data_IF_902109317626
#
_entry.id   IF_902109317626
#
_cell.length_a   1.000
_cell.length_b   1.000
_cell.length_c   1.000
_cell.angle_alpha   90.00
_cell.angle_beta   90.00
_cell.angle_gamma   90.00
#
_symmetry.space_group_name_H-M   'P 1'
#
loop_
_entity.id
_entity.type
_entity.pdbx_description
1 polymer ?
#
# COMPACT_ATOMS: atom_id res chain seq x y z
N UNK A 1 76.66 0.88 -12.08
CA UNK A 1 77.33 -0.74 -12.80
C UNK A 1 77.07 -2.05 -12.60
N UNK A 2 76.18 -2.49 -13.18
CA UNK A 2 75.42 -4.09 -13.12
C UNK A 2 75.44 -4.44 -11.44
N UNK A 3 73.95 -5.63 -11.34
CA UNK A 3 73.21 -6.45 -12.34
C UNK A 3 72.32 -7.27 -11.15
N UNK A 4 71.32 -7.19 -11.20
CA UNK A 4 70.84 -8.14 -12.23
C UNK A 4 69.64 -8.95 -11.83
N UNK A 5 68.31 -8.48 -12.26
CA UNK A 5 66.84 -9.43 -12.70
C UNK A 5 67.04 -11.19 -12.49
N UNK A 6 65.74 -11.51 -11.77
CA UNK A 6 65.18 -12.68 -12.22
C UNK A 6 64.05 -12.76 -10.58
N UNK A 7 63.07 -13.24 -10.78
CA UNK A 7 61.74 -14.06 -11.36
C UNK A 7 61.46 -15.21 -10.28
N UNK A 8 60.48 -15.10 -10.01
CA UNK A 8 60.04 -15.65 -9.31
C UNK A 8 58.37 -16.07 -9.41
N UNK A 9 57.74 -16.45 -10.03
CA UNK A 9 55.98 -16.10 -10.25
C UNK A 9 55.73 -17.57 -9.43
N UNK A 10 54.04 -17.16 -8.36
CA UNK A 10 53.45 -18.29 -7.63
C UNK A 10 52.12 -17.85 -7.67
N UNK A 11 51.68 -18.11 -9.34
CA UNK A 11 50.33 -17.97 -9.15
C UNK A 11 49.48 -19.25 -8.67
N UNK A 12 49.00 -19.22 -7.62
CA UNK A 12 48.00 -20.25 -6.91
C UNK A 12 46.31 -19.93 -7.43
N UNK A 13 45.97 -20.74 -8.07
CA UNK A 13 44.70 -20.80 -8.91
C UNK A 13 43.94 -21.62 -8.06
N UNK A 14 42.42 -21.86 -7.95
CA UNK A 14 40.94 -22.31 -7.79
C UNK A 14 40.82 -22.17 -6.64
N UNK A 15 39.77 -21.03 -6.11
CA UNK A 15 38.24 -21.28 -5.52
C UNK A 15 37.57 -21.30 -6.48
N UNK A 16 36.56 -22.44 -7.22
CA UNK A 16 35.57 -22.43 -7.53
C UNK A 16 34.66 -22.30 -6.54
N UNK A 17 33.93 -21.31 -6.63
CA UNK A 17 32.65 -21.12 -5.92
C UNK A 17 31.50 -21.26 -6.70
N UNK A 18 31.51 -22.19 -6.40
CA UNK A 18 29.62 -22.91 -7.09
C UNK A 18 28.80 -22.04 -6.25
N UNK A 19 28.68 -20.90 -6.86
CA UNK A 19 27.51 -20.16 -6.93
C UNK A 19 26.17 -20.66 -7.24
N UNK A 20 25.54 -21.31 -6.07
CA UNK A 20 24.26 -22.26 -5.90
C UNK A 20 23.74 -21.05 -6.51
N UNK A 21 22.37 -20.75 -7.26
CA UNK A 21 21.10 -20.18 -7.61
C UNK A 21 20.37 -18.99 -6.92
N UNK A 22 21.01 -18.31 -7.77
CA UNK A 22 19.55 -17.74 -7.48
C UNK A 22 19.19 -17.11 -9.30
N UNK A 23 18.31 -18.38 -10.30
CA UNK A 23 17.35 -17.76 -10.78
C UNK A 23 16.77 -16.81 -10.37
N UNK A 24 17.22 -15.42 -10.54
CA UNK A 24 16.00 -14.57 -10.33
C UNK A 24 15.07 -15.11 -11.07
N UNK A 25 13.96 -15.96 -10.53
CA UNK A 25 12.66 -16.04 -11.28
C UNK A 25 12.24 -14.39 -10.85
N UNK A 26 12.25 -13.71 -12.03
CA UNK A 26 12.10 -12.45 -12.41
C UNK A 26 10.26 -13.00 -12.37
N UNK A 27 9.61 -13.14 -10.64
CA UNK A 27 8.12 -13.92 -10.65
C UNK A 27 7.23 -12.66 -11.42
N UNK A 28 7.22 -12.68 -12.76
CA UNK A 28 5.66 -12.51 -13.15
C UNK A 28 4.70 -12.96 -11.93
N UNK A 29 4.29 -11.64 -11.80
CA UNK A 29 3.13 -11.76 -10.33
C UNK A 29 2.30 -12.52 -11.31
N UNK A 30 1.77 -13.70 -10.94
CA UNK A 30 0.87 -14.57 -12.44
C UNK A 30 -0.29 -14.55 -11.73
N UNK A 31 -0.92 -13.32 -11.12
CA UNK A 31 -1.77 -13.12 -10.51
C UNK A 31 -2.60 -11.27 -10.72
N UNK A 32 -4.07 -11.90 -11.36
CA UNK A 32 -4.54 -9.92 -11.68
C UNK A 32 -4.74 -9.70 -9.70
N UNK A 33 -4.72 -8.08 -10.15
CA UNK A 33 -5.24 -7.73 -9.15
C UNK A 33 -6.34 -7.69 -8.82
N UNK A 34 -7.39 -8.53 -7.87
CA UNK A 34 -8.85 -8.24 -7.43
C UNK A 34 -9.30 -7.21 -6.58
N UNK A 35 -10.64 -6.74 -6.47
CA UNK A 35 -11.10 -5.47 -6.38
C UNK A 35 -10.59 -5.27 -4.56
N UNK A 36 -10.27 -6.71 -4.08
CA UNK A 36 -9.99 -6.76 -2.34
C UNK A 36 -8.77 -5.95 -1.94
N UNK A 37 -8.10 -6.93 -3.16
CA UNK A 37 -6.57 -6.59 -3.05
C UNK A 37 -6.19 -5.42 -3.55
N UNK A 38 -6.61 -4.53 -4.00
CA UNK A 38 -6.80 -3.50 -4.59
C UNK A 38 -6.93 -2.58 -3.54
N UNK A 39 -8.02 -2.59 -2.88
CA UNK A 39 -8.69 -1.91 -1.90
C UNK A 39 -7.65 -2.14 -0.66
N UNK A 40 -6.96 -3.43 -0.21
CA UNK A 40 -6.34 -3.41 1.25
C UNK A 40 -4.80 -2.97 0.58
N UNK A 41 -4.55 -2.89 -0.66
CA UNK A 41 -2.97 -2.21 -1.49
C UNK A 41 -3.09 -0.49 -1.08
N UNK A 42 -4.37 0.30 -1.40
CA UNK A 42 -5.18 1.45 -1.38
C UNK A 42 -4.81 1.32 0.46
N UNK A 43 -5.32 0.66 1.16
CA UNK A 43 -5.34 1.39 2.89
C UNK A 43 -4.20 1.09 3.22
N UNK A 44 -3.26 0.14 3.12
CA UNK A 44 -1.63 -0.04 3.24
C UNK A 44 -1.12 1.04 3.07
N UNK A 45 -0.81 1.24 1.38
CA UNK A 45 -0.25 2.29 1.68
C UNK A 45 -0.69 4.01 2.37
N UNK A 46 -1.94 4.12 2.61
CA UNK A 46 -2.37 5.52 3.53
C UNK A 46 -1.98 5.05 4.71
N UNK A 47 -1.92 3.80 5.16
CA UNK A 47 -1.46 3.93 6.47
C UNK A 47 0.15 3.72 6.37
N UNK A 48 1.09 3.56 5.79
CA UNK A 48 2.52 3.85 5.73
C UNK A 48 2.73 5.00 5.46
N UNK A 49 1.47 5.89 5.06
CA UNK A 49 1.84 7.89 4.95
C UNK A 49 1.76 8.44 6.51
N UNK A 50 1.17 7.43 7.26
CA UNK A 50 0.95 8.00 8.62
C UNK A 50 1.77 7.86 9.27
N UNK A 51 1.97 8.89 10.44
CA UNK A 51 3.03 8.57 12.06
C UNK A 51 2.06 7.98 12.72
N UNK A 52 2.68 6.52 13.70
CA UNK A 52 2.10 5.93 13.93
C UNK A 52 1.27 6.81 15.36
N UNK A 53 0.38 6.57 16.15
CA UNK A 53 0.05 7.36 16.94
C UNK A 53 -0.08 6.30 18.50
N UNK A 54 0.13 6.83 19.63
CA UNK A 54 0.55 6.07 20.61
C UNK A 54 -0.67 6.92 21.71
N UNK A 55 -0.84 5.89 22.49
CA UNK A 55 -1.78 5.88 23.48
C UNK A 55 -1.36 6.25 25.25
N UNK A 56 -2.57 7.06 26.09
CA UNK A 56 -1.32 7.24 27.69
C UNK A 56 -0.94 6.14 28.16
N UNK A 57 -0.75 4.92 27.84
CA UNK A 57 -0.12 3.72 28.03
C UNK A 57 1.41 3.60 27.65
N UNK A 58 1.51 4.19 26.28
CA UNK A 58 2.55 4.29 25.40
C UNK A 58 2.55 2.84 24.48
N UNK A 59 1.06 2.40 24.06
CA UNK A 59 1.06 1.23 23.20
C UNK A 59 0.65 2.06 21.68
N UNK A 60 1.25 1.52 20.74
CA UNK A 60 0.31 1.72 19.76
C UNK A 60 -0.61 1.53 19.20
N UNK A 61 -1.69 2.38 18.53
CA UNK A 61 -2.58 2.50 18.07
C UNK A 61 -3.30 2.27 16.75
N UNK A 62 -4.01 1.36 16.27
CA UNK A 62 -4.39 0.99 15.06
C UNK A 62 -4.82 2.47 13.96
N UNK A 63 -4.67 2.96 13.26
CA UNK A 63 -4.88 3.82 11.91
C UNK A 63 -6.40 3.71 11.94
N UNK A 64 -7.54 4.70 11.85
CA UNK A 64 -8.65 4.28 11.65
C UNK A 64 -8.84 4.72 10.35
N UNK A 65 -9.31 4.06 9.11
CA UNK A 65 -9.28 4.51 7.94
C UNK A 65 -10.98 4.09 7.86
N UNK A 66 -11.80 5.03 7.20
CA UNK A 66 -13.15 5.18 6.75
C UNK A 66 -12.65 5.08 5.01
N UNK A 67 -13.52 3.85 4.30
CA UNK A 67 -13.64 3.69 2.87
C UNK A 67 -15.11 4.08 2.51
N UNK A 68 -15.04 4.68 1.26
CA UNK A 68 -16.26 5.04 0.43
C UNK A 68 -15.81 4.79 -0.77
N UNK A 69 -16.94 4.49 -1.67
CA UNK A 69 -16.74 4.34 -2.85
C UNK A 69 -17.80 5.55 -3.44
N UNK A 70 -16.41 6.27 -4.49
CA UNK A 70 -16.39 7.39 -4.83
C UNK A 70 -18.25 7.74 -5.97
N UNK A 71 -18.75 6.64 -6.56
CA UNK A 71 -19.84 6.90 -7.12
C UNK A 71 -21.24 6.36 -6.65
N UNK A 72 -21.27 6.26 -5.00
CA UNK A 72 -21.73 6.44 -4.01
C UNK A 72 -22.08 4.83 -3.68
N UNK A 73 -22.50 4.47 -2.66
CA UNK A 73 -23.43 3.20 -2.41
C UNK A 73 -22.51 2.34 -2.30
N UNK A 74 -22.69 1.23 -1.56
CA UNK A 74 -22.24 0.16 -0.69
C UNK A 74 -20.81 -0.78 -1.18
N UNK A 75 -20.02 -0.38 -1.52
CA UNK A 75 -18.69 -1.55 -1.48
C UNK A 75 -18.99 -3.15 -1.34
N UNK A 76 -19.08 -3.93 -2.46
CA UNK A 76 -19.67 -5.50 -2.07
C UNK A 76 -19.57 -5.97 -1.04
N UNK A 77 -20.27 -7.30 -0.06
CA UNK A 77 -19.87 -6.94 1.32
C UNK A 77 -18.69 -8.21 1.34
N UNK A 78 -18.52 -9.31 0.29
CA UNK A 78 -17.49 -10.13 0.17
C UNK A 78 -15.87 -9.27 0.54
N UNK A 79 -16.11 -8.04 -0.74
CA UNK A 79 -14.90 -7.94 -0.69
C UNK A 79 -14.53 -6.93 0.62
N UNK A 80 -15.45 -6.07 1.52
CA UNK A 80 -15.59 -5.37 2.59
C UNK A 80 -15.15 -6.74 3.93
N UNK A 81 -15.21 -7.81 3.60
CA UNK A 81 -15.25 -8.71 5.00
C UNK A 81 -13.70 -9.47 4.46
N UNK A 82 -13.17 -9.48 3.43
CA UNK A 82 -11.71 -9.68 2.94
C UNK A 82 -10.24 -8.65 3.42
N UNK A 83 -11.18 -7.33 2.85
CA UNK A 83 -9.99 -6.17 3.49
C UNK A 83 -10.36 -6.34 5.01
N UNK A 84 -11.20 -6.47 5.63
CA UNK A 84 -11.11 -6.35 7.52
C UNK A 84 -10.62 -7.75 7.34
N UNK A 85 -10.45 -8.94 7.00
CA UNK A 85 -10.04 -9.73 7.43
C UNK A 85 -8.39 -9.49 7.23
N UNK A 86 -8.10 -9.14 5.77
CA UNK A 86 -6.70 -8.40 6.09
C UNK A 86 -6.32 -7.82 6.82
N UNK A 87 -6.55 -6.71 7.43
CA UNK A 87 -6.67 -5.75 7.46
C UNK A 87 -6.33 -5.86 9.48
N UNK A 88 -7.09 -6.72 9.85
CA UNK A 88 -6.91 -6.38 11.18
C UNK A 88 -6.19 -6.31 12.44
N UNK A 89 -4.96 -6.58 11.92
CA UNK A 89 -3.57 -6.09 12.72
C UNK A 89 -2.98 -4.66 12.29
N UNK A 90 -3.03 -4.24 11.14
CA UNK A 90 -2.86 -3.00 10.41
C UNK A 90 -3.72 -1.62 10.75
N UNK A 91 -5.15 -2.06 10.70
CA UNK A 91 -5.74 -0.63 10.53
C UNK A 91 -7.16 -0.88 11.10
N UNK A 92 -7.65 -0.05 12.04
CA UNK A 92 -9.59 -0.39 11.98
C UNK A 92 -10.03 0.14 11.19
N UNK A 93 -10.68 -0.60 10.04
CA UNK A 93 -11.17 -0.27 8.84
C UNK A 93 -12.84 -0.06 8.93
N UNK A 94 -13.20 1.05 8.49
CA UNK A 94 -14.87 1.38 8.65
C UNK A 94 -14.97 1.74 7.33
N UNK A 95 -16.11 0.62 6.66
CA UNK A 95 -16.83 0.89 5.49
C UNK A 95 -18.13 1.89 5.31
N UNK A 96 -18.11 3.18 4.61
CA UNK A 96 -19.38 3.55 4.65
C UNK A 96 -19.97 3.98 3.15
N UNK A 97 -21.44 3.85 3.55
CA UNK A 97 -22.40 3.89 2.20
C UNK A 97 -22.48 5.54 1.98
N UNK A 98 -22.14 6.41 3.04
CA UNK A 98 -22.06 8.24 2.54
C UNK A 98 -20.65 8.61 3.90
N UNK A 99 -20.20 9.51 2.71
CA UNK A 99 -19.13 10.09 3.46
C UNK A 99 -19.11 10.97 4.66
N UNK A 100 -20.61 11.28 4.67
CA UNK A 100 -21.24 12.54 6.16
C UNK A 100 -21.18 10.90 7.57
N UNK A 101 -21.23 9.62 7.16
CA UNK A 101 -20.73 8.74 8.11
C UNK A 101 -19.73 8.84 8.38
N UNK A 102 -18.25 9.14 8.06
CA UNK A 102 -17.24 9.67 8.40
C UNK A 102 -16.67 11.10 9.14
N UNK A 103 -17.48 12.38 7.83
CA UNK A 103 -17.09 13.27 8.02
C UNK A 103 -18.25 14.40 8.41
N UNK A 104 -18.58 15.30 9.44
CA UNK A 104 -19.85 16.13 9.37
C UNK A 104 -18.91 17.18 8.65
N UNK A 105 -20.05 17.41 7.59
CA UNK A 105 -19.60 18.16 6.62
C UNK A 105 -20.58 19.62 7.06
N UNK A 106 -21.33 20.26 8.22
CA UNK A 106 -21.50 20.65 8.59
C UNK A 106 -20.90 21.85 9.35
N UNK A 107 -19.74 21.41 9.90
CA UNK A 107 -18.82 22.17 10.80
C UNK A 107 -17.19 22.07 10.36
N UNK A 108 -17.17 23.34 9.56
CA UNK A 108 -15.92 23.93 9.00
C UNK A 108 -14.60 22.88 9.75
N UNK A 109 -13.50 22.50 9.70
CA UNK A 109 -12.29 22.23 9.59
C UNK A 109 -12.20 20.82 10.91
N UNK A 110 -13.83 20.15 11.15
CA UNK A 110 -14.05 18.85 11.81
C UNK A 110 -13.43 18.07 11.17
N UNK A 111 -12.44 17.60 12.02
CA UNK A 111 -11.27 16.36 11.64
C UNK A 111 -12.96 15.04 11.23
N UNK A 112 -12.40 14.06 10.41
CA UNK A 112 -12.81 12.35 10.49
C UNK A 112 -12.89 12.05 11.47
N UNK A 113 -14.13 11.41 11.83
CA UNK A 113 -14.72 10.80 13.20
C UNK A 113 -13.28 9.88 13.48
N UNK A 114 -13.07 9.73 14.92
CA UNK A 114 -12.11 8.99 15.72
C UNK A 114 -10.72 9.36 15.25
N UNK A 115 -10.65 10.56 14.80
CA UNK A 115 -9.25 11.15 14.43
C UNK A 115 -8.81 10.31 13.01
N UNK A 116 -9.41 9.81 12.43
CA UNK A 116 -9.22 8.71 11.33
C UNK A 116 -8.91 9.95 10.16
N UNK A 117 -8.79 9.23 9.32
CA UNK A 117 -9.01 9.60 7.14
C UNK A 117 -10.02 8.89 6.74
N UNK A 118 -10.53 9.70 5.79
CA UNK A 118 -11.56 9.02 4.82
C UNK A 118 -11.01 8.85 3.39
N UNK A 119 -10.99 7.33 2.67
CA UNK A 119 -10.50 7.59 1.76
C UNK A 119 -12.02 7.13 0.66
N UNK A 120 -11.94 7.83 -0.37
CA UNK A 120 -12.97 8.15 -1.54
C UNK A 120 -12.37 7.80 -2.27
N UNK A 121 -12.79 6.21 -2.70
CA UNK A 121 -12.14 5.28 -4.42
C UNK A 121 -12.89 4.89 -5.04
N UNK A 122 -12.45 5.68 -6.13
CA UNK A 122 -13.28 5.27 -7.32
C UNK A 122 -13.24 4.00 -7.47
N UNK A 123 -14.37 4.04 -8.81
CA UNK A 123 -14.71 2.31 -9.46
C UNK A 123 -13.26 1.35 -10.35
N UNK A 124 -12.91 0.28 -9.20
CA UNK A 124 -12.14 -0.25 -9.40
C UNK A 124 -12.26 -0.46 -10.87
N UNK A 125 -11.55 -1.31 -11.52
CA UNK A 125 -11.47 -1.95 -13.14
C UNK A 125 -11.36 -2.85 -12.46
N UNK A 126 -11.86 -3.75 -13.96
CA UNK A 126 -11.76 -5.22 -13.78
C UNK A 126 -10.36 -5.73 -13.68
N UNK A 127 -10.38 -7.12 -13.34
CA UNK A 127 -8.62 -7.47 -12.80
C UNK A 127 -8.20 -7.51 -13.75
N UNK A 128 -6.73 -7.37 -13.88
CA UNK A 128 -5.32 -6.93 -14.62
C UNK A 128 -4.08 -7.58 -13.30
N UNK A 129 -3.10 -7.26 -14.16
CA UNK A 129 -1.78 -7.64 -13.46
C UNK A 129 -1.66 -6.51 -12.98
N UNK A 130 -1.98 -5.49 -13.72
CA UNK A 130 -1.69 -3.93 -12.97
C UNK A 130 -3.13 -2.99 -13.67
N UNK A 131 -3.20 -2.85 -12.84
CA UNK A 131 -4.67 -1.79 -12.51
C UNK A 131 -3.94 -0.05 -12.09
N UNK A 132 -5.04 0.59 -12.64
CA UNK A 132 -4.83 2.39 -12.30
C UNK A 132 -5.86 2.50 -11.21
N UNK A 133 -6.35 3.17 -9.73
CA UNK A 133 -7.27 3.96 -9.71
C UNK A 133 -7.37 5.14 -9.08
N UNK A 134 -8.26 5.90 -8.95
CA UNK A 134 -8.02 6.82 -8.37
C UNK A 134 -8.70 6.81 -7.10
N UNK A 135 -8.06 7.80 -5.64
CA UNK A 135 -8.50 7.85 -4.34
C UNK A 135 -7.90 9.19 -4.21
N UNK A 136 -9.79 9.58 -3.56
CA UNK A 136 -9.52 11.04 -2.55
C UNK A 136 -9.31 10.62 -1.14
N UNK A 137 -8.21 11.42 -0.42
CA UNK A 137 -8.21 11.42 0.69
C UNK A 137 -8.67 12.39 1.69
N UNK A 138 -9.44 12.73 2.53
CA UNK A 138 -9.85 13.43 3.54
C UNK A 138 -9.36 13.70 4.86
N UNK A 139 -9.28 14.80 5.41
CA UNK A 139 -8.88 14.48 6.53
C UNK A 139 -10.15 15.60 7.52
N UNK A 140 -10.20 16.56 6.58
CA UNK A 140 -11.75 17.23 7.02
C UNK A 140 -12.58 17.41 6.11
N UNK A 141 -13.86 18.29 6.34
CA UNK A 141 -15.27 18.33 4.84
C UNK A 141 -14.17 19.31 4.30
N UNK A 142 -13.33 20.08 4.66
CA UNK A 142 -12.66 21.09 3.36
C UNK A 142 -11.42 20.31 2.95
N UNK A 143 -10.56 19.49 3.98
CA UNK A 143 -9.32 19.33 3.26
C UNK A 143 -9.66 18.04 2.54
N UNK A 144 -9.03 17.82 1.25
CA UNK A 144 -9.09 16.50 0.76
C UNK A 144 -8.16 16.87 -0.21
N UNK A 145 -7.12 15.59 -0.66
CA UNK A 145 -6.30 15.55 -1.83
C UNK A 145 -6.32 14.45 -2.56
N UNK A 146 -6.29 14.43 -3.80
CA UNK A 146 -6.73 13.52 -4.62
C UNK A 146 -5.62 12.91 -5.53
N UNK A 147 -5.37 11.21 -5.30
CA UNK A 147 -4.24 10.34 -6.01
C UNK A 147 -4.86 9.87 -7.34
N UNK A 148 -3.91 9.29 -8.18
CA UNK A 148 -3.63 8.48 -8.67
C UNK A 148 -2.76 7.76 -8.66
N UNK A 149 -3.34 6.00 -8.03
CA UNK A 149 -2.40 5.25 -7.62
C UNK A 149 -2.39 3.95 -8.86
N UNK A 150 -0.99 3.86 -8.86
CA UNK A 150 -0.58 2.04 -9.76
C UNK A 150 -0.76 1.27 -9.18
N UNK A 151 -1.63 0.06 -8.91
CA UNK A 151 -1.35 -1.03 -8.48
C UNK A 151 -0.83 -2.22 -9.21
N UNK A 152 0.07 -3.01 -8.30
CA UNK A 152 0.40 -3.98 -9.44
C UNK A 152 0.40 -5.58 -8.44
N UNK A 153 0.31 -6.39 -9.78
CA UNK A 153 -0.24 -7.95 -8.52
C UNK A 153 1.45 -8.65 -7.82
N UNK A 154 1.34 -8.68 -6.66
CA UNK A 154 2.67 -9.26 -6.74
C UNK A 154 2.19 -10.57 -6.00
N UNK A 155 3.67 -11.20 -5.26
CA UNK A 155 3.32 -12.52 -4.31
C UNK A 155 2.67 -12.80 -3.05
N UNK A 156 2.30 -11.09 -2.18
CA UNK A 156 1.46 -11.13 -1.11
C UNK A 156 0.31 -11.12 -1.53
N UNK A 157 -0.46 -10.57 -2.95
CA UNK A 157 -1.50 -10.01 -3.61
C UNK A 157 -0.93 -8.96 -4.10
N UNK A 158 -1.60 -7.49 -3.59
CA UNK A 158 -1.11 -6.48 -4.15
C UNK A 158 -0.18 -5.68 -3.73
N UNK A 159 0.21 -4.17 -4.24
CA UNK A 159 0.96 -3.30 -3.68
C UNK A 159 0.65 -2.20 -4.91
N UNK A 160 0.92 -0.63 -3.82
CA UNK A 160 0.30 0.39 -4.77
C UNK A 160 1.92 0.32 -5.61
N UNK A 161 2.26 0.99 -6.63
CA UNK A 161 3.96 0.89 -7.05
C UNK A 161 4.27 2.37 -7.64
N UNK A 162 2.83 3.35 -7.60
CA UNK A 162 3.59 4.53 -7.60
C UNK A 162 2.31 5.08 -7.15
N UNK A 163 2.69 6.43 -6.92
CA UNK A 163 1.27 7.20 -6.64
C UNK A 163 1.63 8.86 -6.96
N UNK A 164 0.92 9.20 -7.34
CA UNK A 164 1.03 10.83 -7.86
C UNK A 164 -0.24 11.45 -7.69
N UNK A 165 -0.07 12.88 -7.16
CA UNK A 165 -0.73 14.07 -6.32
C UNK A 165 -1.54 14.61 -7.52
N UNK A 166 -3.03 14.68 -7.71
CA UNK A 166 -3.92 14.82 -9.00
C UNK A 166 -4.38 16.52 -8.24
#
# INVERSE_FOLDING_TARGET
MLRGRTWGAAAIALGLVAGTACSTDDGDADGDVTPAEAYVAIIEWEVSQQEPTVDESGEVELAVVFVAAAGGGTIDIGVQAAVVEQMIDTATIRFADDPADAIDDGIPDEPVRNDGVLLVVADIPPPAPTIEVTTARATSADNSITWGLTIEADDTGAAVVNAEER
#
